data_IF_594004250806
#
_entry.id   IF_594004250806
#
_cell.length_a   1.000
_cell.length_b   1.000
_cell.length_c   1.000
_cell.angle_alpha   90.00
_cell.angle_beta   90.00
_cell.angle_gamma   90.00
#
_symmetry.space_group_name_H-M   'P 1'
#
loop_
_entity.id
_entity.type
_entity.pdbx_description
1 polymer ?
#
# COMPACT_ATOMS: atom_id res chain seq x y z
N UNK A 1 17.84 -5.40 -2.93
CA UNK A 1 18.85 -5.30 -3.78
C UNK A 1 19.07 -3.71 -3.66
N UNK A 2 18.11 -2.97 -4.03
CA UNK A 2 17.74 -1.68 -3.64
C UNK A 2 18.48 -0.79 -2.69
N UNK A 3 18.66 -1.35 -1.42
CA UNK A 3 19.30 -0.95 -0.16
C UNK A 3 20.58 -1.58 -0.49
N UNK A 4 21.84 -2.08 -0.83
CA UNK A 4 22.11 -2.50 -0.70
C UNK A 4 22.46 -4.26 0.28
N UNK A 5 21.54 -3.94 1.23
CA UNK A 5 21.47 -5.35 1.72
C UNK A 5 22.10 -6.44 1.02
N UNK A 6 21.44 -7.51 0.34
CA UNK A 6 22.08 -8.11 -0.96
C UNK A 6 22.17 -7.56 -2.67
N UNK A 7 23.33 -8.52 -2.40
CA UNK A 7 23.89 -8.24 -3.98
C UNK A 7 23.43 -9.21 -5.18
N UNK A 8 23.70 -8.64 -6.08
CA UNK A 8 22.82 -9.07 -7.28
C UNK A 8 24.12 -9.97 -7.76
N UNK A 9 22.84 -11.41 -8.18
CA UNK A 9 24.10 -12.27 -9.05
C UNK A 9 24.60 -12.12 -10.47
N UNK A 10 24.24 -10.82 -10.83
CA UNK A 10 23.87 -10.58 -12.24
C UNK A 10 23.48 -8.80 -12.40
N UNK A 11 23.74 -8.21 -13.89
CA UNK A 11 23.33 -7.11 -13.88
C UNK A 11 23.68 -5.80 -13.10
N UNK A 12 23.63 -4.80 -13.42
CA UNK A 12 23.63 -3.55 -12.55
C UNK A 12 22.52 -3.00 -11.91
N UNK A 13 22.74 -2.27 -10.72
CA UNK A 13 21.64 -1.64 -9.93
C UNK A 13 22.42 -0.13 -9.56
N UNK A 14 21.60 0.74 -10.27
CA UNK A 14 22.29 2.47 -9.85
C UNK A 14 21.02 3.12 -9.00
N UNK A 15 20.91 3.31 -7.67
CA UNK A 15 19.75 5.07 -7.20
C UNK A 15 20.83 5.86 -6.92
N UNK A 16 19.83 6.35 -7.55
CA UNK A 16 20.28 8.19 -7.55
C UNK A 16 21.78 8.27 -7.68
N UNK A 17 22.49 7.69 -8.86
CA UNK A 17 23.76 8.08 -8.85
C UNK A 17 24.23 6.81 -8.18
N UNK A 18 24.11 6.09 -7.11
CA UNK A 18 24.74 5.41 -6.53
C UNK A 18 24.59 3.80 -6.93
N UNK A 19 25.73 3.27 -6.72
CA UNK A 19 25.72 1.25 -6.53
C UNK A 19 25.84 1.25 -5.09
N UNK A 20 24.62 0.25 -4.18
CA UNK A 20 23.97 0.41 -3.36
C UNK A 20 25.05 -0.65 -2.81
N UNK A 21 25.36 -1.33 -2.60
CA UNK A 21 26.25 -2.39 -2.33
C UNK A 21 27.91 -1.78 -1.91
N UNK A 22 28.18 -0.64 -2.78
CA UNK A 22 29.71 -0.32 -2.57
C UNK A 22 29.29 0.96 -1.27
N UNK A 23 28.25 0.91 -0.50
CA UNK A 23 27.54 1.21 0.96
C UNK A 23 28.19 3.02 1.17
N UNK A 24 28.78 3.68 0.23
CA UNK A 24 29.18 5.07 0.59
C UNK A 24 28.17 5.77 1.56
N UNK A 25 28.88 6.27 2.44
CA UNK A 25 28.16 6.97 3.33
C UNK A 25 27.24 8.21 2.52
N UNK A 26 27.44 8.76 1.89
CA UNK A 26 26.69 9.57 0.95
C UNK A 26 25.19 8.92 0.85
N UNK A 27 25.33 7.65 0.47
CA UNK A 27 24.19 7.06 -0.44
C UNK A 27 22.91 6.47 1.13
N UNK A 28 24.08 5.86 1.91
CA UNK A 28 23.06 5.57 3.47
C UNK A 28 22.32 6.75 3.80
N UNK A 29 22.88 8.38 3.70
CA UNK A 29 21.97 9.03 4.39
C UNK A 29 21.14 9.19 3.74
N UNK A 30 21.11 9.09 2.33
CA UNK A 30 19.85 9.27 1.43
C UNK A 30 18.91 8.88 1.40
N UNK A 31 18.46 7.14 2.50
CA UNK A 31 17.74 6.53 2.53
C UNK A 31 17.51 5.91 4.11
N UNK A 32 16.32 5.45 4.01
CA UNK A 32 15.86 4.73 5.31
C UNK A 32 14.79 3.10 4.87
N UNK A 33 14.90 2.46 6.11
CA UNK A 33 14.24 1.46 5.70
C UNK A 33 13.19 1.06 6.73
N UNK A 34 11.99 0.67 6.87
CA UNK A 34 11.49 0.33 7.70
C UNK A 34 10.79 -1.06 7.30
N UNK A 35 10.84 -2.03 8.68
CA UNK A 35 10.11 -3.79 8.25
C UNK A 35 9.14 -3.86 9.12
N UNK A 36 8.30 -4.13 8.55
CA UNK A 36 7.43 -4.61 9.67
C UNK A 36 6.89 -5.16 10.30
N UNK A 37 7.97 -6.37 9.93
CA UNK A 37 8.43 -7.95 11.19
C UNK A 37 9.45 -7.84 11.77
N UNK A 38 10.27 -6.65 11.89
CA UNK A 38 11.81 -6.45 12.05
C UNK A 38 11.64 -5.33 13.39
N UNK A 39 11.74 -5.39 14.53
CA UNK A 39 11.95 -4.15 15.33
C UNK A 39 13.50 -3.80 15.76
N UNK A 40 13.18 -2.23 15.06
CA UNK A 40 14.93 -1.51 14.66
C UNK A 40 14.91 -0.55 16.02
N UNK A 41 13.88 -0.62 16.90
CA UNK A 41 14.12 0.05 18.32
C UNK A 41 14.72 -0.53 19.48
N UNK A 42 15.30 -0.17 20.31
CA UNK A 42 15.98 -0.54 21.10
C UNK A 42 14.45 -1.22 22.67
N UNK A 43 14.48 -2.91 22.19
CA UNK A 43 13.14 -3.05 23.06
C UNK A 43 13.09 -2.69 24.58
N UNK A 44 14.22 -2.77 25.62
CA UNK A 44 13.87 -2.39 26.44
C UNK A 44 14.30 -0.83 27.26
N UNK A 45 14.45 0.07 25.81
CA UNK A 45 14.78 1.52 26.23
C UNK A 45 13.46 2.40 25.55
N UNK A 46 13.65 3.71 25.82
CA UNK A 46 12.43 4.71 25.25
C UNK A 46 12.64 5.07 23.86
N UNK A 47 11.60 5.06 23.15
CA UNK A 47 12.12 4.67 21.64
C UNK A 47 13.11 6.43 21.34
N UNK A 48 12.81 7.30 22.49
CA UNK A 48 13.72 8.41 22.09
C UNK A 48 14.98 8.61 22.40
N UNK A 49 15.30 7.42 22.69
CA UNK A 49 16.86 6.72 23.05
C UNK A 49 17.35 6.20 21.52
N UNK A 50 16.08 5.50 20.79
CA UNK A 50 16.92 5.41 19.63
C UNK A 50 16.38 6.42 18.48
N UNK A 51 16.29 7.51 18.93
CA UNK A 51 16.42 8.71 18.04
C UNK A 51 16.93 9.41 18.37
N UNK A 52 17.77 9.53 19.41
CA UNK A 52 18.90 10.43 19.36
C UNK A 52 20.07 9.40 18.85
N UNK A 53 20.04 8.06 18.92
CA UNK A 53 21.17 7.48 18.93
C UNK A 53 21.26 7.42 16.91
N UNK A 54 20.07 7.78 16.27
CA UNK A 54 19.55 7.72 14.67
C UNK A 54 20.42 9.39 14.37
N UNK A 55 19.93 10.81 15.55
CA UNK A 55 20.31 11.48 15.47
C UNK A 55 22.33 11.53 15.17
N UNK A 56 23.05 10.80 15.76
CA UNK A 56 24.02 10.67 16.16
C UNK A 56 25.04 9.96 15.44
N UNK A 57 23.93 9.03 14.31
CA UNK A 57 24.53 8.19 13.95
C UNK A 57 24.20 9.20 12.08
N UNK A 58 23.43 9.57 11.90
CA UNK A 58 23.26 10.86 11.04
C UNK A 58 23.94 11.78 10.59
N UNK A 59 24.54 12.27 11.99
CA UNK A 59 25.00 13.98 12.23
C UNK A 59 23.86 14.98 12.04
N UNK A 60 22.44 14.69 12.79
CA UNK A 60 21.49 15.44 12.45
C UNK A 60 21.97 16.45 13.66
N UNK A 61 22.04 17.94 12.87
CA UNK A 61 22.21 19.34 14.48
C UNK A 61 21.00 19.34 14.99
N UNK A 62 21.04 19.34 16.19
CA UNK A 62 20.24 19.57 17.05
C UNK A 62 18.81 20.35 17.23
N UNK A 63 18.94 22.02 16.68
CA UNK A 63 17.94 22.59 16.29
C UNK A 63 17.19 21.63 15.16
N UNK A 64 17.14 20.62 14.13
CA UNK A 64 17.08 20.09 12.89
C UNK A 64 16.02 18.94 14.05
N UNK A 65 16.73 17.76 14.57
CA UNK A 65 16.54 17.27 15.18
C UNK A 65 15.08 17.00 16.43
N UNK A 66 15.47 18.84 16.52
CA UNK A 66 14.06 19.11 17.91
C UNK A 66 12.96 19.39 17.02
N UNK A 67 13.15 20.05 15.64
CA UNK A 67 11.71 20.05 15.31
C UNK A 67 11.45 18.88 14.47
N UNK A 68 12.07 18.42 13.81
CA UNK A 68 11.92 17.14 13.29
C UNK A 68 10.93 15.77 13.80
N UNK A 69 11.58 15.86 15.72
CA UNK A 69 10.76 15.14 16.17
C UNK A 69 9.44 15.20 16.71
N UNK A 70 9.28 16.72 17.57
CA UNK A 70 8.57 17.75 17.32
C UNK A 70 6.89 17.38 16.11
N UNK A 71 7.56 17.73 15.05
CA UNK A 71 6.98 17.83 13.89
C UNK A 71 5.93 16.11 14.00
N UNK A 72 7.32 15.41 13.85
CA UNK A 72 6.89 13.89 13.42
C UNK A 72 5.96 13.25 14.67
N UNK A 73 6.12 13.62 15.83
CA UNK A 73 5.62 13.21 16.55
C UNK A 73 4.20 13.59 17.02
N UNK A 74 3.69 15.06 16.43
CA UNK A 74 2.56 15.17 16.34
C UNK A 74 2.05 14.72 15.43
N UNK A 75 2.39 14.64 14.49
CA UNK A 75 1.43 13.99 12.93
C UNK A 75 1.15 12.60 13.03
N UNK A 76 1.84 12.16 13.70
CA UNK A 76 2.00 9.66 14.23
C UNK A 76 1.54 10.50 15.50
N UNK A 77 0.76 10.77 16.55
CA UNK A 77 0.16 10.91 17.54
C UNK A 77 0.85 10.28 18.65
N UNK A 78 2.11 9.99 18.43
CA UNK A 78 2.76 9.74 19.54
C UNK A 78 3.79 10.11 21.18
N UNK A 79 3.44 11.53 20.67
CA UNK A 79 4.19 12.38 21.24
C UNK A 79 4.69 11.84 23.08
N UNK A 80 3.45 11.94 23.23
CA UNK A 80 3.15 11.20 24.83
C UNK A 80 3.51 9.86 25.08
N UNK A 81 4.09 9.08 24.19
CA UNK A 81 4.86 7.74 24.07
C UNK A 81 6.11 7.58 23.92
N UNK A 82 6.99 8.73 23.18
CA UNK A 82 7.90 8.84 23.43
C UNK A 82 9.12 8.40 24.07
N UNK A 83 9.18 8.68 25.40
CA UNK A 83 9.53 8.20 26.59
C UNK A 83 9.33 6.62 27.40
N UNK A 84 8.13 6.26 26.49
CA UNK A 84 7.71 4.67 27.09
C UNK A 84 8.63 3.31 26.46
N UNK A 85 8.76 2.64 27.08
CA UNK A 85 10.14 1.38 26.50
C UNK A 85 9.17 0.94 25.72
N UNK A 86 9.97 0.92 24.62
CA UNK A 86 9.72 0.07 22.90
C UNK A 86 8.62 -0.95 23.59
N UNK A 87 9.29 -2.32 24.47
CA UNK A 87 8.41 -3.42 24.72
C UNK A 87 6.98 -3.41 25.23
N UNK A 88 6.56 -2.00 25.67
CA UNK A 88 5.68 -1.65 26.43
C UNK A 88 4.83 -1.22 25.10
N UNK A 89 4.48 -0.42 24.19
CA UNK A 89 4.16 -0.02 22.99
C UNK A 89 3.09 -1.53 22.46
N UNK A 90 1.64 -0.85 22.48
CA UNK A 90 1.35 -1.52 21.10
C UNK A 90 2.28 -1.70 19.63
N UNK A 91 1.44 -2.84 18.69
CA UNK A 91 2.29 -2.74 17.56
C UNK A 91 1.85 -1.51 16.77
N UNK A 92 0.93 -1.03 16.71
CA UNK A 92 0.69 0.41 15.98
C UNK A 92 1.64 1.52 16.63
N UNK A 93 1.78 1.48 17.18
CA UNK A 93 2.50 2.46 18.85
C UNK A 93 3.62 2.40 18.27
N UNK A 94 4.42 0.80 18.20
CA UNK A 94 5.64 0.86 18.08
C UNK A 94 5.74 1.03 16.68
N UNK A 95 4.70 0.62 15.47
CA UNK A 95 5.38 1.07 13.65
C UNK A 95 5.63 2.31 14.03
N UNK A 96 4.70 3.29 14.55
CA UNK A 96 4.56 4.61 14.30
C UNK A 96 6.32 5.42 14.78
N UNK A 97 6.68 4.25 15.77
CA UNK A 97 8.00 5.25 16.30
C UNK A 97 8.94 4.26 15.19
N UNK A 98 9.14 3.23 14.79
CA UNK A 98 9.61 3.02 13.50
C UNK A 98 10.14 4.29 12.67
N UNK A 99 8.97 4.23 12.17
CA UNK A 99 8.53 5.16 10.82
C UNK A 99 9.25 6.83 11.21
N UNK A 100 8.99 6.51 12.57
CA UNK A 100 9.74 8.17 13.13
C UNK A 100 11.47 8.15 13.16
N UNK A 101 11.47 7.29 13.56
CA UNK A 101 13.33 6.88 13.84
C UNK A 101 13.69 6.60 12.58
N UNK A 102 13.16 6.31 11.32
CA UNK A 102 13.66 6.28 10.28
C UNK A 102 13.61 7.66 9.26
N UNK A 103 12.99 8.61 9.71
CA UNK A 103 12.89 10.10 9.12
C UNK A 103 13.62 11.08 10.00
N UNK A 104 14.20 10.86 10.77
CA UNK A 104 14.99 11.75 11.51
C UNK A 104 15.94 12.76 11.04
N UNK A 105 16.77 11.64 9.89
CA UNK A 105 17.49 12.57 8.86
C UNK A 105 17.12 12.57 7.72
N UNK A 106 15.67 13.33 7.86
CA UNK A 106 15.19 13.66 6.36
C UNK A 106 15.27 12.76 5.02
N UNK A 107 15.17 11.66 5.01
CA UNK A 107 15.71 10.44 3.80
C UNK A 107 15.40 11.06 2.57
N UNK A 108 15.87 11.42 1.49
CA UNK A 108 15.49 11.25 -0.02
C UNK A 108 14.62 9.59 -0.34
N UNK A 109 15.04 9.00 0.14
CA UNK A 109 14.19 7.69 -0.30
C UNK A 109 13.92 6.94 1.24
N UNK A 110 12.62 6.32 1.15
CA UNK A 110 11.87 5.33 2.19
C UNK A 110 11.43 3.85 1.41
N UNK A 111 12.21 2.82 2.32
CA UNK A 111 11.76 2.00 1.86
C UNK A 111 11.06 1.23 3.14
N UNK A 112 9.42 0.95 2.61
CA UNK A 112 8.79 0.46 3.76
C UNK A 112 8.38 -1.00 3.40
N UNK A 113 8.93 -1.93 4.13
CA UNK A 113 8.57 -3.08 3.63
C UNK A 113 7.59 -3.67 4.68
N UNK A 114 6.36 -4.31 4.17
CA UNK A 114 4.78 -4.60 4.42
C UNK A 114 4.70 -3.54 6.22
N UNK A 115 4.73 -2.30 6.13
CA UNK A 115 4.45 -1.17 7.67
C UNK A 115 3.38 -1.42 7.97
N UNK A 116 2.13 -2.32 7.62
CA UNK A 116 0.69 -1.91 8.56
C UNK A 116 0.33 -3.16 8.55
N UNK A 117 1.56 -4.45 8.10
CA UNK A 117 1.15 -6.31 8.84
C UNK A 117 0.64 -6.40 10.30
N UNK A 118 -0.20 -6.84 10.55
CA UNK A 118 -0.43 -7.24 11.77
C UNK A 118 -1.20 -5.95 12.53
N UNK A 119 -1.41 -4.96 12.09
CA UNK A 119 -1.97 -3.67 12.84
C UNK A 119 -3.48 -3.98 12.84
N UNK A 120 -4.09 -2.95 13.50
CA UNK A 120 -5.16 -3.17 13.54
C UNK A 120 -5.88 -2.03 12.67
N UNK A 121 -7.23 -1.80 12.19
CA UNK A 121 -7.71 -0.84 11.04
C UNK A 121 -7.41 0.64 11.36
N UNK A 122 -7.26 1.20 12.87
CA UNK A 122 -7.05 2.59 12.98
C UNK A 122 -5.63 2.73 12.90
N UNK A 123 -4.94 1.87 13.34
CA UNK A 123 -3.54 2.02 13.06
C UNK A 123 -2.96 2.43 11.64
N UNK A 124 -3.32 1.31 10.97
CA UNK A 124 -3.36 1.33 9.75
C UNK A 124 -3.73 2.17 8.86
N UNK A 125 -5.09 3.03 9.53
CA UNK A 125 -5.55 4.44 8.50
C UNK A 125 -4.60 5.16 9.31
N UNK A 126 -4.13 5.68 10.19
CA UNK A 126 -3.33 6.25 10.90
C UNK A 126 -2.27 6.66 10.11
N UNK A 127 -1.60 5.51 9.82
CA UNK A 127 0.08 5.06 9.12
C UNK A 127 -0.31 5.80 7.92
N UNK A 128 -1.31 5.09 7.09
CA UNK A 128 -1.81 5.98 5.56
C UNK A 128 -1.58 7.28 5.57
N UNK A 129 -2.15 7.97 6.44
CA UNK A 129 -2.87 9.35 6.29
C UNK A 129 -1.54 9.98 6.11
N UNK A 130 -0.45 9.48 7.30
CA UNK A 130 0.67 9.92 8.08
C UNK A 130 1.95 10.17 6.34
N UNK A 131 1.69 8.75 5.99
CA UNK A 131 2.49 8.63 4.80
C UNK A 131 2.22 9.41 4.08
N UNK A 132 1.04 9.38 3.12
CA UNK A 132 0.64 10.65 2.52
C UNK A 132 1.01 12.46 2.90
N UNK A 133 0.54 12.40 3.69
CA UNK A 133 0.95 13.78 4.25
C UNK A 133 2.33 13.80 4.09
N UNK A 134 3.02 13.03 4.52
CA UNK A 134 4.51 13.50 4.96
C UNK A 134 5.01 13.64 3.41
N UNK A 135 4.57 12.35 2.41
CA UNK A 135 4.94 12.69 0.91
C UNK A 135 4.44 13.69 0.35
N UNK A 136 3.48 14.02 0.95
CA UNK A 136 3.24 15.39 -0.03
C UNK A 136 3.79 16.34 0.17
N UNK A 137 4.58 16.45 1.48
CA UNK A 137 4.67 17.95 2.22
C UNK A 137 6.11 17.76 1.55
N UNK A 138 7.16 17.07 1.87
CA UNK A 138 8.77 16.14 1.89
C UNK A 138 9.48 15.84 0.57
N UNK A 139 8.20 15.50 -0.40
CA UNK A 139 8.45 15.13 -2.18
C UNK A 139 9.28 13.80 -1.89
N UNK A 140 9.56 13.01 -0.70
CA UNK A 140 10.38 11.94 -0.53
C UNK A 140 9.55 10.78 -1.25
N UNK A 141 11.31 10.25 -2.03
CA UNK A 141 10.56 8.77 -2.82
C UNK A 141 10.50 7.71 -1.68
N UNK A 142 8.87 7.00 -1.73
CA UNK A 142 8.36 5.83 -1.09
C UNK A 142 7.99 4.82 -1.88
N UNK A 143 9.35 3.71 -1.98
CA UNK A 143 8.88 2.62 -2.17
C UNK A 143 8.45 1.46 -1.16
N UNK A 144 6.92 0.98 -1.32
CA UNK A 144 6.12 0.25 -0.66
C UNK A 144 5.95 -1.12 -1.22
N UNK A 145 6.46 -2.18 0.10
CA UNK A 145 5.38 -3.34 -0.25
C UNK A 145 4.26 -4.02 0.73
N UNK A 146 3.53 -4.45 0.29
CA UNK A 146 1.90 -4.37 0.98
C UNK A 146 1.24 -5.77 0.68
N UNK A 147 0.78 -6.49 1.24
CA UNK A 147 -0.03 -7.47 1.20
C UNK A 147 -1.28 -7.14 0.97
N UNK A 148 -1.82 -5.68 1.84
CA UNK A 148 -3.14 -5.41 1.67
C UNK A 148 -3.29 -4.44 0.70
N UNK A 149 -4.27 -4.77 -0.33
CA UNK A 149 -4.07 -3.61 -1.47
C UNK A 149 -4.58 -1.65 -1.29
N UNK A 150 -5.57 -1.84 -0.30
CA UNK A 150 -5.81 -0.50 0.21
C UNK A 150 -4.45 0.80 0.48
N UNK A 151 -3.21 -0.36 1.30
CA UNK A 151 -1.85 0.38 1.05
C UNK A 151 -1.84 1.01 -0.38
N UNK A 152 -1.84 0.29 -1.16
CA UNK A 152 -1.37 -0.16 -2.38
C UNK A 152 -1.98 1.17 -3.25
N UNK A 153 -4.04 1.15 -2.74
CA UNK A 153 -4.92 2.04 -3.25
C UNK A 153 -4.75 3.82 -3.34
N UNK A 154 -4.22 3.49 -1.38
CA UNK A 154 -4.40 5.02 -1.11
C UNK A 154 -2.87 5.41 -1.37
N UNK A 155 -1.99 4.97 -1.14
CA UNK A 155 -0.76 5.73 -1.02
C UNK A 155 0.33 5.57 -2.63
N UNK A 156 -0.02 4.44 -3.27
CA UNK A 156 0.67 4.68 -4.50
C UNK A 156 0.33 4.80 -5.73
N UNK A 157 0.70 5.68 -6.68
CA UNK A 157 0.23 6.00 -8.41
C UNK A 157 0.67 5.07 -9.09
N UNK A 158 1.79 4.53 -9.13
CA UNK A 158 2.39 3.22 -9.74
C UNK A 158 2.63 2.20 -9.06
N UNK A 159 2.32 1.06 -9.52
CA UNK A 159 2.70 -0.03 -9.03
C UNK A 159 3.71 -0.85 -10.26
N UNK A 160 4.90 -1.89 -9.70
CA UNK A 160 5.56 -2.63 -10.17
C UNK A 160 5.22 -4.13 -9.40
N UNK A 161 4.75 -4.73 -10.71
CA UNK A 161 4.61 -6.30 -10.05
C UNK A 161 5.25 -7.14 -10.49
N UNK A 162 5.82 -8.15 -9.30
CA UNK A 162 6.63 -9.32 -9.85
C UNK A 162 6.14 -10.38 -9.63
N UNK A 163 6.27 -11.19 -10.22
CA UNK A 163 5.78 -12.55 -10.41
C UNK A 163 6.92 -13.91 -10.57
N UNK A 164 7.45 -14.71 -9.93
CA UNK A 164 8.49 -15.72 -9.95
C UNK A 164 9.93 -15.51 -10.28
N UNK A 165 10.03 -13.73 -9.93
CA UNK A 165 11.02 -13.12 -10.54
C UNK A 165 11.01 -12.51 -11.61
N UNK A 166 10.07 -12.36 -12.60
CA UNK A 166 9.97 -11.69 -13.48
C UNK A 166 8.90 -10.11 -13.17
N UNK A 167 9.36 -9.63 -14.38
CA UNK A 167 8.98 -8.08 -13.92
C UNK A 167 7.64 -8.43 -14.84
N UNK A 168 6.57 -8.60 -14.59
CA UNK A 168 5.09 -8.57 -15.47
C UNK A 168 4.38 -7.71 -15.27
N UNK A 169 4.41 -6.63 -14.54
CA UNK A 169 3.72 -5.00 -14.76
C UNK A 169 4.71 -4.13 -13.98
N UNK A 170 4.65 -2.87 -14.97
CA UNK A 170 5.17 -1.44 -14.68
C UNK A 170 4.27 -0.36 -15.08
N UNK A 171 3.65 0.35 -14.46
CA UNK A 171 2.63 1.09 -14.52
C UNK A 171 1.81 1.63 -13.92
N UNK A 172 1.04 2.69 -13.94
CA UNK A 172 0.10 3.46 -13.39
C UNK A 172 -0.96 2.06 -12.86
N UNK A 173 -1.77 2.74 -11.26
CA UNK A 173 -2.79 1.68 -11.08
C UNK A 173 -3.84 1.86 -11.72
N UNK A 174 -4.37 2.85 -12.32
CA UNK A 174 -5.61 3.14 -13.10
C UNK A 174 -5.23 2.22 -14.51
N UNK A 175 -4.29 1.94 -14.75
CA UNK A 175 -4.01 0.79 -16.09
C UNK A 175 -4.17 -0.27 -15.71
N UNK A 176 -3.74 -0.92 -14.87
CA UNK A 176 -3.89 -2.21 -14.29
C UNK A 176 -5.93 -2.70 -14.79
N UNK A 177 -6.46 -2.09 -14.28
CA UNK A 177 -8.12 -2.47 -14.72
C UNK A 177 -8.30 -2.21 -15.92
N UNK A 178 -7.76 -1.01 -17.03
CA UNK A 178 -7.68 -1.14 -18.48
C UNK A 178 -7.00 -2.37 -18.96
N UNK A 179 -5.66 -3.09 -18.69
CA UNK A 179 -5.24 -4.32 -19.05
C UNK A 179 -6.20 -4.94 -19.09
N UNK A 180 -7.42 -4.86 -18.07
CA UNK A 180 -7.73 -6.35 -17.13
C UNK A 180 -9.08 -6.30 -18.29
N UNK A 181 -9.46 -5.70 -19.09
CA UNK A 181 -10.70 -5.70 -20.02
C UNK A 181 -11.87 -4.34 -19.64
N UNK A 182 -11.43 -3.97 -19.09
CA UNK A 182 -12.40 -2.58 -18.49
C UNK A 182 -13.86 -2.55 -18.22
N UNK A 183 -13.87 -3.77 -17.40
CA UNK A 183 -15.10 -4.31 -16.83
C UNK A 183 -15.48 -3.19 -15.37
N UNK A 184 -16.74 -3.71 -14.64
CA UNK A 184 -17.66 -3.10 -14.11
C UNK A 184 -18.24 -4.33 -13.27
N UNK A 185 -18.20 -4.59 -11.89
CA UNK A 185 -19.25 -5.14 -11.02
C UNK A 185 -20.85 -4.01 -10.96
N UNK A 186 -21.54 -4.97 -10.90
CA UNK A 186 -23.06 -4.49 -11.06
C UNK A 186 -23.85 -5.60 -9.56
N UNK A 187 -23.51 -4.59 -8.74
CA UNK A 187 -24.52 -5.50 -7.44
C UNK A 187 -25.85 -4.88 -8.16
N UNK A 188 -26.97 -6.21 -7.10
CA UNK A 188 -28.72 -5.88 -7.58
C UNK A 188 -28.92 -6.53 -6.32
N UNK A 189 -29.81 -6.12 -5.80
CA UNK A 189 -31.10 -6.47 -4.50
C UNK A 189 -31.98 -6.32 -5.26
N UNK A 190 -32.74 -7.47 -5.74
CA UNK A 190 -34.31 -7.50 -6.18
C UNK A 190 -35.37 -7.45 -4.95
N UNK A 191 -36.70 -7.29 -5.00
CA UNK A 191 -37.45 -7.29 -3.90
C UNK A 191 -38.09 -8.59 -3.94
N UNK A 192 -38.41 -9.52 -5.06
CA UNK A 192 -38.31 -10.46 -5.73
C UNK A 192 -36.92 -12.02 -5.93
N UNK A 193 -37.34 -13.24 -5.55
CA UNK A 193 -36.06 -13.46 -6.66
C UNK A 193 -36.27 -13.59 -8.13
N UNK A 194 -35.13 -13.28 -8.54
CA UNK A 194 -35.03 -13.08 -9.72
C UNK A 194 -34.13 -14.74 -10.96
N UNK A 195 -34.54 -14.98 -11.54
CA UNK A 195 -33.70 -16.06 -12.14
C UNK A 195 -32.53 -16.09 -12.71
N UNK A 196 -31.62 -16.84 -12.63
CA UNK A 196 -30.12 -16.46 -12.70
C UNK A 196 -30.28 -16.42 -14.46
N UNK A 197 -31.01 -17.08 -15.10
CA UNK A 197 -31.12 -17.36 -16.28
C UNK A 197 -31.60 -15.58 -17.13
N UNK A 198 -32.05 -15.17 -16.77
CA UNK A 198 -32.86 -13.73 -16.85
C UNK A 198 -31.83 -12.75 -16.49
N UNK A 199 -30.57 -13.11 -15.47
CA UNK A 199 -29.53 -12.59 -15.13
C UNK A 199 -28.63 -12.55 -16.12
N UNK A 200 -28.28 -13.39 -16.32
CA UNK A 200 -27.50 -14.46 -17.56
C UNK A 200 -27.42 -13.23 -18.65
N UNK A 201 -28.12 -12.17 -19.26
CA UNK A 201 -29.02 -11.68 -20.37
C UNK A 201 -28.41 -10.49 -20.32
N UNK A 202 -27.95 -9.95 -19.13
CA UNK A 202 -27.36 -8.56 -18.46
C UNK A 202 -25.65 -8.26 -18.57
N UNK A 203 -25.59 -9.48 -17.82
CA UNK A 203 -23.92 -9.58 -17.74
C UNK A 203 -23.23 -11.05 -17.64
N UNK A 204 -21.99 -11.59 -16.75
CA UNK A 204 -21.98 -12.39 -16.82
C UNK A 204 -22.05 -12.59 -15.02
N UNK A 205 -22.79 -13.46 -14.71
CA UNK A 205 -23.00 -13.82 -13.06
C UNK A 205 -22.36 -14.32 -12.62
N UNK A 206 -21.97 -13.58 -11.83
CA UNK A 206 -20.68 -13.89 -10.97
C UNK A 206 -20.84 -14.27 -9.29
N UNK A 207 -21.89 -13.72 -8.66
CA UNK A 207 -22.21 -14.18 -7.55
C UNK A 207 -24.05 -14.58 -7.68
N UNK A 208 -24.74 -15.25 -6.79
CA UNK A 208 -26.06 -15.20 -7.06
C UNK A 208 -26.48 -15.86 -5.75
N UNK A 209 -27.43 -15.52 -5.00
CA UNK A 209 -28.42 -15.56 -4.13
C UNK A 209 -29.95 -15.65 -3.95
N UNK A 210 -30.78 -15.61 -5.29
CA UNK A 210 -31.31 -15.53 -5.54
C UNK A 210 -31.93 -14.42 -5.44
N UNK A 211 -32.33 -13.63 -4.85
CA UNK A 211 -32.50 -11.57 -4.24
C UNK A 211 -30.84 -10.52 -4.33
N UNK A 212 -29.99 -11.45 -4.51
CA UNK A 212 -28.89 -10.66 -4.70
C UNK A 212 -27.98 -11.32 -5.56
N UNK A 213 -27.36 -10.56 -6.16
CA UNK A 213 -26.39 -10.87 -7.80
C UNK A 213 -25.37 -9.78 -7.95
N UNK A 214 -24.74 -10.05 -8.27
CA UNK A 214 -23.29 -9.68 -8.76
C UNK A 214 -23.09 -9.77 -10.31
N UNK A 215 -23.01 -9.35 -11.28
CA UNK A 215 -22.84 -9.24 -12.45
C UNK A 215 -21.37 -8.32 -12.96
N UNK A 216 -20.55 -8.87 -13.85
CA UNK A 216 -19.55 -8.65 -14.60
C UNK A 216 -19.86 -8.13 -15.65
N UNK A 217 -20.03 -6.72 -16.14
CA UNK A 217 -20.62 -6.10 -17.58
C UNK A 217 -19.42 -5.22 -17.82
N UNK A 218 -19.35 -4.91 -18.74
CA UNK A 218 -18.38 -4.19 -20.03
C UNK A 218 -18.39 -2.48 -19.47
N UNK A 219 -17.70 -1.69 -18.73
CA UNK A 219 -17.71 -0.47 -18.50
C UNK A 219 -18.55 0.59 -19.15
N UNK A 220 -18.00 0.26 -21.03
CA UNK A 220 -18.95 0.54 -22.22
C UNK A 220 -20.49 0.40 -22.13
N UNK A 221 -21.17 -0.58 -21.59
CA UNK A 221 -22.37 -1.01 -21.47
C UNK A 221 -23.35 -0.66 -20.42
N UNK A 222 -22.57 -0.73 -19.27
CA UNK A 222 -22.76 -0.49 -17.98
C UNK A 222 -24.30 0.61 -18.12
N UNK A 223 -24.17 1.96 -18.46
CA UNK A 223 -25.58 2.41 -18.69
C UNK A 223 -26.62 2.23 -19.21
N UNK A 224 -26.08 1.01 -20.23
CA UNK A 224 -27.50 0.43 -20.91
C UNK A 224 -27.97 -0.45 -20.26
N UNK A 225 -26.89 -1.39 -19.68
CA UNK A 225 -27.30 -2.43 -18.65
C UNK A 225 -27.68 -2.27 -17.65
N UNK A 226 -27.53 -1.05 -17.16
CA UNK A 226 -28.00 -0.58 -15.88
C UNK A 226 -29.59 -0.47 -15.79
N UNK A 227 -29.94 0.87 -16.97
CA UNK A 227 -30.89 1.25 -17.34
C UNK A 227 -32.43 0.00 -17.82
N UNK A 228 -31.59 -0.78 -18.37
CA UNK A 228 -32.76 -2.16 -18.54
C UNK A 228 -33.07 -3.10 -17.46
N UNK A 229 -32.04 -3.20 -16.61
CA UNK A 229 -32.25 -3.92 -15.43
C UNK A 229 -33.06 -3.07 -14.15
N UNK A 230 -33.30 -1.88 -14.29
CA UNK A 230 -33.52 -1.01 -13.35
C UNK A 230 -35.40 -0.67 -14.19
N UNK A 231 -35.78 -0.75 -15.94
CA UNK A 231 -36.78 -1.18 -16.19
C UNK A 231 -37.26 -2.25 -16.31
N UNK A 232 -36.54 -3.85 -16.45
CA UNK A 232 -37.86 -4.96 -16.31
C UNK A 232 -37.30 -5.55 -14.96
N UNK A 233 -36.71 -5.32 -14.04
CA UNK A 233 -36.53 -5.83 -12.96
C UNK A 233 -36.79 -5.61 -11.42
N UNK A 234 -37.98 -6.04 -10.83
CA UNK A 234 -37.79 -5.26 -9.64
C UNK A 234 -37.04 -4.95 -8.45
N UNK A 235 -36.00 -4.37 -8.71
CA UNK A 235 -34.94 -4.01 -7.93
C UNK A 235 -35.52 -2.66 -6.99
N UNK A 236 -34.45 -3.26 -5.59
CA UNK A 236 -34.68 -2.72 -4.27
C UNK A 236 -33.79 -1.62 -3.81
N UNK A 237 -32.39 -2.88 -4.66
CA UNK A 237 -31.06 -1.41 -4.94
C UNK A 237 -30.02 -2.01 -5.66
N UNK A 238 -29.23 -1.51 -6.22
CA UNK A 238 -28.43 -1.23 -6.96
C UNK A 238 -27.19 -0.64 -6.75
N UNK A 239 -25.68 -1.30 -7.24
CA UNK A 239 -24.72 -0.27 -6.78
C UNK A 239 -24.01 -0.93 -7.85
N UNK A 240 -22.84 -0.12 -8.74
CA UNK A 240 -21.73 0.07 -9.61
C UNK A 240 -20.50 -0.13 -9.27
N UNK A 241 -19.90 -0.68 -9.20
CA UNK A 241 -17.81 -0.58 -8.54
C UNK A 241 -17.18 -1.30 -10.08
N UNK A 242 -16.12 -0.73 -9.66
CA UNK A 242 -14.91 -1.32 -10.17
C UNK A 242 -14.54 -2.90 -9.56
N UNK A 243 -13.99 -3.53 -10.60
CA UNK A 243 -13.30 -4.56 -10.21
C UNK A 243 -12.02 -4.52 -9.20
N UNK A 244 -12.43 -5.05 -7.44
CA UNK A 244 -11.28 -5.04 -6.91
C UNK A 244 -9.81 -4.93 -7.48
N UNK A 245 -8.69 -4.33 -7.13
CA UNK A 245 -7.77 -4.21 -7.08
C UNK A 245 -6.79 -5.31 -6.98
N UNK A 246 -7.13 -6.17 -6.15
CA UNK A 246 -6.62 -7.70 -5.81
C UNK A 246 -7.24 -8.98 -7.01
N UNK A 247 -8.42 -8.65 -7.04
CA UNK A 247 -9.23 -9.25 -8.34
C UNK A 247 -7.96 -9.08 -9.78
N UNK A 248 -7.95 -8.28 -9.95
CA UNK A 248 -7.05 -7.67 -11.03
C UNK A 248 -5.73 -8.03 -11.05
N UNK A 249 -5.13 -7.51 -9.88
CA UNK A 249 -3.61 -8.77 -9.66
C UNK A 249 -3.40 -10.23 -9.83
N UNK A 250 -4.89 -10.74 -9.12
CA UNK A 250 -5.20 -12.08 -9.03
C UNK A 250 -4.95 -12.31 -10.73
N UNK A 251 -5.53 -12.55 -11.53
CA UNK A 251 -5.67 -12.46 -12.75
C UNK A 251 -4.74 -12.18 -13.56
N UNK A 252 -3.21 -11.85 -12.98
CA UNK A 252 -2.15 -11.21 -13.84
C UNK A 252 -1.25 -12.83 -13.33
N UNK A 253 -1.35 -13.24 -12.11
CA UNK A 253 -0.96 -14.28 -12.17
C UNK A 253 -1.21 -15.73 -12.55
N UNK A 254 -2.43 -15.74 -13.11
CA UNK A 254 -3.15 -16.80 -13.33
C UNK A 254 -3.14 -16.92 -15.09
N UNK A 255 -2.69 -15.71 -15.87
CA UNK A 255 -2.76 -15.42 -16.99
C UNK A 255 -1.44 -16.12 -17.37
N UNK A 256 -0.17 -16.14 -17.07
CA UNK A 256 1.47 -17.02 -17.21
C UNK A 256 1.38 -18.56 -17.14
N UNK A 257 0.44 -18.96 -16.13
CA UNK A 257 0.35 -19.95 -15.52
C UNK A 257 -0.69 -20.71 -16.94
N UNK A 258 -1.24 -20.51 -17.71
CA UNK A 258 -1.76 -20.71 -19.30
C UNK A 258 -0.70 -20.79 -20.22
N UNK A 259 0.11 -20.00 -20.33
CA UNK A 259 0.98 -19.60 -21.20
C UNK A 259 2.17 -20.50 -21.46
N UNK A 260 2.51 -21.31 -19.96
CA UNK A 260 3.54 -22.10 -20.41
C UNK A 260 2.57 -23.36 -20.71
#
# INVERSE_FOLDING_TARGET
>A
MLSGILFPTAGEVEIDGYIPWERKNAFKRRFSIVMGQKNQLWWDLPASDSFYLNKCIFDVPDGEYRRTVEELSELLDVKDLMNVQVRRLSLGERMKMEILAALIHRPDILFLDEPTIGLDILSQQKIRDFLKTYNEQTKTTVILTSHYMRDIEELCRRAVIINQGQLVYDGTLADINHRMGDRKLLSLKSIEPVPREHLSLFGRVREYHGREAVLEVPKGKIKETASAILSLLPVEDFTVTEIPLEESISLFFQKEVTAL
#
